data_IF_341968937128
#
_entry.id   IF_341968937128
#
_cell.length_a   1.000
_cell.length_b   1.000
_cell.length_c   1.000
_cell.angle_alpha   90.00
_cell.angle_beta   90.00
_cell.angle_gamma   90.00
#
_symmetry.space_group_name_H-M   'P 1'
#
loop_
_entity.id
_entity.type
_entity.pdbx_description
1 polymer ?
#
# COMPACT_ATOMS: atom_id res chain seq x y z
N UNK A 1 31.89 -38.26 -1.62
CA UNK A 1 32.52 -37.22 -0.97
C UNK A 1 30.72 -36.45 -1.49
N UNK A 2 30.55 -36.22 -0.68
CA UNK A 2 28.65 -35.18 -1.20
C UNK A 2 29.19 -34.04 -1.53
N UNK A 3 29.01 -33.61 -2.33
CA UNK A 3 29.28 -31.62 -2.69
C UNK A 3 27.79 -31.61 -1.85
N UNK A 4 28.24 -30.33 -1.33
CA UNK A 4 27.32 -29.84 -0.80
C UNK A 4 26.61 -28.67 -1.59
N UNK A 5 25.01 -28.39 -1.69
CA UNK A 5 24.74 -27.53 -2.53
C UNK A 5 24.76 -25.93 -1.75
N UNK A 6 25.62 -25.53 -2.85
CA UNK A 6 25.80 -23.41 -2.69
C UNK A 6 24.59 -23.13 -2.32
N UNK A 7 24.15 -23.33 -1.34
CA UNK A 7 22.70 -22.25 -1.27
C UNK A 7 23.30 -20.66 -1.63
N UNK A 8 23.07 -20.34 -2.82
CA UNK A 8 23.04 -18.91 -3.52
C UNK A 8 22.23 -18.14 -2.65
N UNK A 9 23.42 -17.03 -2.20
CA UNK A 9 22.57 -15.90 -1.16
C UNK A 9 21.46 -15.43 -2.30
N UNK A 10 20.06 -15.26 -1.52
CA UNK A 10 19.09 -14.70 -2.26
C UNK A 10 19.49 -13.18 -2.58
N UNK A 11 19.58 -13.17 -4.12
CA UNK A 11 20.03 -11.63 -4.92
C UNK A 11 18.64 -11.19 -4.51
N UNK A 12 18.63 -9.70 -4.12
CA UNK A 12 17.81 -8.94 -4.46
C UNK A 12 17.37 -7.92 -5.61
N UNK A 13 17.89 -8.65 -6.64
CA UNK A 13 17.53 -8.52 -8.25
C UNK A 13 16.76 -9.60 -8.64
N UNK A 14 16.68 -10.61 -8.07
CA UNK A 14 15.73 -12.15 -8.64
C UNK A 14 14.62 -11.57 -8.74
N UNK A 15 13.69 -11.00 -7.87
CA UNK A 15 12.37 -10.85 -8.24
C UNK A 15 11.88 -9.68 -9.17
N UNK A 16 12.68 -8.76 -9.64
CA UNK A 16 13.03 -7.71 -10.81
C UNK A 16 12.77 -8.32 -11.82
N UNK A 17 13.17 -10.12 -12.12
CA UNK A 17 13.34 -10.71 -13.57
C UNK A 17 12.18 -11.08 -13.80
N UNK A 18 11.25 -11.19 -12.59
CA UNK A 18 9.78 -11.93 -12.91
C UNK A 18 8.81 -10.77 -13.83
N UNK A 19 8.59 -10.73 -14.93
CA UNK A 19 7.13 -9.92 -15.42
C UNK A 19 6.05 -9.47 -14.67
N UNK A 20 5.35 -10.29 -13.81
CA UNK A 20 4.39 -9.96 -13.38
C UNK A 20 4.98 -8.99 -11.52
N UNK A 21 5.97 -9.09 -11.45
CA UNK A 21 6.51 -8.69 -10.18
C UNK A 21 6.93 -7.55 -10.73
N UNK A 22 7.37 -7.09 -11.94
CA UNK A 22 7.90 -6.03 -12.24
C UNK A 22 6.30 -4.84 -12.66
N UNK A 23 5.73 -5.63 -13.36
CA UNK A 23 4.49 -4.88 -14.00
C UNK A 23 4.02 -4.55 -12.61
N UNK A 24 3.54 -5.29 -11.64
CA UNK A 24 3.28 -4.68 -10.44
C UNK A 24 3.91 -3.62 -9.31
N UNK A 25 4.75 -3.79 -9.84
CA UNK A 25 5.66 -2.55 -8.63
C UNK A 25 5.91 -1.82 -9.66
N UNK A 26 5.68 -1.15 -11.09
CA UNK A 26 5.45 -0.39 -11.85
C UNK A 26 4.19 0.28 -11.39
N UNK A 27 3.06 -0.56 -11.31
CA UNK A 27 1.88 -0.12 -11.60
C UNK A 27 1.30 0.60 -9.99
N UNK A 28 1.99 -0.25 -9.01
CA UNK A 28 2.63 0.23 -7.35
C UNK A 28 2.85 1.58 -7.24
N UNK A 29 4.40 2.28 -7.74
CA UNK A 29 5.02 3.23 -7.91
C UNK A 29 4.02 4.46 -8.79
N UNK A 30 3.74 4.53 -9.61
CA UNK A 30 3.09 5.41 -10.20
C UNK A 30 1.51 5.87 -9.60
N UNK A 31 0.87 4.22 -8.78
CA UNK A 31 -0.16 4.97 -7.96
C UNK A 31 -0.06 5.36 -6.86
N UNK A 32 0.87 5.21 -5.89
CA UNK A 32 1.25 5.48 -5.05
C UNK A 32 1.77 7.39 -5.19
N UNK A 33 2.59 7.42 -6.21
CA UNK A 33 3.01 8.75 -6.74
C UNK A 33 1.25 9.39 -7.18
N UNK A 34 0.20 9.02 -7.49
CA UNK A 34 -0.73 9.42 -7.83
C UNK A 34 -1.45 9.90 -6.48
N UNK A 35 -1.24 9.11 -5.52
CA UNK A 35 -1.90 9.42 -4.02
C UNK A 35 -1.11 10.44 -3.14
N UNK A 36 -0.16 10.48 -3.37
CA UNK A 36 0.65 11.20 -2.94
C UNK A 36 0.32 12.83 -3.94
N UNK A 37 0.59 13.09 -4.70
CA UNK A 37 -0.20 14.21 -5.92
C UNK A 37 -1.13 14.87 -5.20
N UNK A 38 -2.53 13.72 -5.50
CA UNK A 38 -3.84 13.95 -4.62
C UNK A 38 -3.73 14.54 -2.97
N UNK A 39 -2.48 13.93 -2.05
CA UNK A 39 -3.06 14.36 -1.13
C UNK A 39 -2.46 16.02 -0.95
N UNK A 40 -1.02 16.26 -1.53
CA UNK A 40 -1.12 17.56 -2.03
C UNK A 40 -1.63 18.78 -2.66
N UNK A 41 -2.58 18.16 -3.56
CA UNK A 41 -3.72 18.77 -4.40
C UNK A 41 -4.67 19.16 -3.02
N UNK A 42 -5.19 18.26 -2.39
CA UNK A 42 -6.18 18.66 -1.32
C UNK A 42 -5.73 19.69 0.09
N UNK A 43 -4.58 19.51 0.23
CA UNK A 43 -3.95 19.90 1.41
C UNK A 43 -4.14 21.82 0.67
N UNK A 44 -3.19 21.87 -0.45
CA UNK A 44 -3.30 23.31 -1.58
C UNK A 44 -4.47 23.73 -1.79
N UNK A 45 -5.86 23.16 -1.87
CA UNK A 45 -6.93 23.58 -2.15
C UNK A 45 -7.49 23.72 -0.87
N UNK A 46 -7.54 23.29 0.13
CA UNK A 46 -7.77 23.75 1.41
C UNK A 46 -7.28 25.01 2.23
N UNK A 47 -5.69 25.13 1.57
CA UNK A 47 -5.05 26.45 1.65
C UNK A 47 -5.53 27.95 0.92
N UNK A 48 -6.05 27.25 -0.65
CA UNK A 48 -7.46 28.46 -1.15
C UNK A 48 -8.17 28.76 -0.82
N UNK A 49 -8.82 28.14 -0.06
CA UNK A 49 -10.04 28.31 0.36
C UNK A 49 -10.25 28.61 1.73
N UNK A 50 -8.93 29.03 2.18
CA UNK A 50 -8.63 30.04 3.42
C UNK A 50 -9.01 29.03 4.59
N UNK A 51 -8.75 27.55 4.58
CA UNK A 51 -8.70 27.29 5.81
C UNK A 51 -7.44 26.52 6.56
N UNK A 52 -7.35 27.09 7.36
CA UNK A 52 -6.12 27.21 8.13
C UNK A 52 -5.26 25.39 8.42
N UNK A 53 -3.86 25.84 8.39
CA UNK A 53 -2.83 24.64 8.25
C UNK A 53 -3.43 23.60 9.20
N UNK A 54 -4.16 24.07 10.07
CA UNK A 54 -4.53 22.99 11.42
C UNK A 54 -5.40 21.43 10.48
N UNK A 55 -6.32 22.14 9.93
CA UNK A 55 -7.64 21.37 9.09
C UNK A 55 -6.78 20.30 8.21
N UNK A 56 -5.46 20.78 7.56
CA UNK A 56 -4.60 19.60 6.76
C UNK A 56 -3.98 19.01 7.11
N UNK A 57 -3.78 19.35 8.47
CA UNK A 57 -3.07 18.33 9.24
C UNK A 57 -4.17 17.25 9.82
N UNK A 58 -5.21 17.76 10.69
CA UNK A 58 -6.32 17.18 10.65
C UNK A 58 -7.17 16.04 9.85
N UNK A 59 -6.99 16.48 8.56
CA UNK A 59 -7.50 15.81 7.39
C UNK A 59 -6.47 14.08 7.17
N UNK A 60 -5.15 14.69 7.25
CA UNK A 60 -3.73 13.87 7.33
C UNK A 60 -3.91 12.63 8.56
N UNK A 61 -4.16 13.22 9.49
CA UNK A 61 -4.12 12.40 10.59
C UNK A 61 -5.32 11.46 10.99
N UNK A 62 -6.22 12.16 10.08
CA UNK A 62 -7.66 11.00 10.44
C UNK A 62 -7.45 9.86 9.25
N UNK A 63 -6.89 10.27 7.96
CA UNK A 63 -6.63 9.34 6.95
C UNK A 63 -5.67 8.04 7.37
N UNK A 64 -4.72 8.80 8.43
CA UNK A 64 -3.82 7.61 8.51
C UNK A 64 -3.83 6.74 9.80
N UNK A 65 -4.86 7.67 10.89
CA UNK A 65 -5.50 6.87 12.38
C UNK A 65 -6.00 5.20 11.86
N UNK A 66 -7.33 5.24 11.17
CA UNK A 66 -7.73 3.83 10.90
C UNK A 66 -6.71 2.69 10.30
N UNK A 67 -6.31 3.16 9.50
CA UNK A 67 -4.42 2.46 9.56
C UNK A 67 -3.74 1.80 10.42
N UNK A 68 -3.51 2.84 11.37
CA UNK A 68 -2.73 2.74 12.45
C UNK A 68 -3.71 1.46 13.34
N UNK A 69 -4.80 2.09 13.75
CA UNK A 69 -5.67 1.33 14.66
C UNK A 69 -5.60 -0.02 14.17
N UNK A 70 -6.22 -0.19 13.23
CA UNK A 70 -6.43 -1.28 11.95
C UNK A 70 -5.04 -2.45 11.59
N UNK A 71 -3.73 -2.02 11.90
CA UNK A 71 -2.57 -2.32 11.21
C UNK A 71 -2.60 -4.11 12.43
N UNK A 72 -2.87 -3.66 13.24
CA UNK A 72 -2.66 -4.77 14.09
C UNK A 72 -3.43 -6.33 13.71
N UNK A 73 -4.51 -5.70 13.78
CA UNK A 73 -5.99 -6.74 13.95
C UNK A 73 -5.64 -7.40 12.21
N UNK A 74 -5.20 -6.06 11.18
CA UNK A 74 -5.10 -6.64 9.91
C UNK A 74 -3.96 -7.46 9.95
N UNK A 75 -2.79 -7.90 10.47
CA UNK A 75 -2.20 -8.52 10.24
C UNK A 75 -1.88 -9.70 10.78
N UNK A 76 -2.92 -9.88 12.28
CA UNK A 76 -3.43 -11.50 12.56
C UNK A 76 -4.65 -12.19 11.90
N UNK A 77 -5.20 -11.32 11.25
CA UNK A 77 -6.06 -11.93 9.96
C UNK A 77 -5.25 -11.94 8.71
N UNK A 78 -4.30 -11.30 8.33
CA UNK A 78 -3.89 -11.73 7.37
C UNK A 78 -2.84 -13.14 7.19
N UNK A 79 -2.67 -13.31 8.27
CA UNK A 79 -1.64 -14.80 8.62
C UNK A 79 -2.72 -15.65 8.62
N UNK A 80 -4.21 -15.60 9.41
CA UNK A 80 -4.97 -17.01 9.21
C UNK A 80 -5.60 -17.34 8.46
N UNK A 81 -6.17 -16.02 7.07
CA UNK A 81 -7.18 -16.07 6.35
C UNK A 81 -6.10 -16.19 4.76
N UNK A 82 -7.59 -17.14 3.92
CA UNK A 82 -7.02 -17.17 2.26
C UNK A 82 -6.47 -15.94 1.54
N UNK A 83 -5.44 -15.70 1.72
CA UNK A 83 -5.06 -14.22 1.16
C UNK A 83 -5.77 -13.59 0.23
N UNK A 84 -5.46 -14.77 -1.25
CA UNK A 84 -6.74 -14.87 -2.37
C UNK A 84 -7.68 -14.50 -2.10
N UNK A 85 -8.78 -15.09 -1.08
CA UNK A 85 -10.33 -14.58 -1.19
C UNK A 85 -9.98 -13.46 0.13
N UNK A 86 -8.93 -12.75 0.54
CA UNK A 86 -9.34 -11.82 1.28
C UNK A 86 -9.28 -10.59 0.12
N UNK A 87 -8.37 -10.64 -0.31
CA UNK A 87 -7.82 -9.52 -1.43
C UNK A 87 -9.03 -9.38 -2.41
N UNK A 88 -9.69 -10.53 -2.80
CA UNK A 88 -11.01 -10.73 -4.06
C UNK A 88 -12.27 -9.69 -2.85
N UNK A 89 -12.36 -9.95 -1.80
CA UNK A 89 -13.16 -9.73 -0.82
C UNK A 89 -13.13 -7.74 -0.90
N UNK A 90 -12.21 -7.61 -0.44
CA UNK A 90 -11.50 -5.91 -0.18
C UNK A 90 -11.91 -5.73 -1.43
N UNK A 91 -11.34 -6.04 -2.57
CA UNK A 91 -11.41 -5.42 -4.37
C UNK A 91 -12.81 -5.38 -4.50
N UNK A 92 -13.65 -6.57 -4.29
CA UNK A 92 -14.76 -6.27 -4.62
C UNK A 92 -15.81 -5.17 -3.57
N UNK A 93 -15.18 -5.17 -2.09
CA UNK A 93 -15.89 -4.04 -1.27
C UNK A 93 -15.44 -2.89 -1.65
N UNK A 94 -14.09 -2.58 -2.22
CA UNK A 94 -14.06 -0.94 -2.76
C UNK A 94 -14.86 -0.99 -3.63
N UNK A 95 -15.11 -1.33 -5.09
CA UNK A 95 -15.87 -1.35 -6.22
C UNK A 95 -17.38 -1.11 -5.28
N UNK A 96 -17.80 -1.57 -4.62
CA UNK A 96 -19.05 -1.21 -4.60
C UNK A 96 -19.49 -0.30 -3.85
N UNK A 97 -18.39 0.79 -2.64
CA UNK A 97 -18.03 1.52 -2.17
C UNK A 97 -17.70 2.75 -2.69
N UNK A 98 -17.17 2.66 -4.13
CA UNK A 98 -16.36 3.55 -4.55
C UNK A 98 -17.96 4.48 -5.81
#
# INVERSE_FOLDING_TARGET
MATSPKREAPSLWRPLRTPIFRELLVADVVSDVGTFMQGVGAAWLMVSLGAGPMYVALTQTASTLPFFLLALPAGSIGDIADRRKLILYTEAWMVCVA
#
